data_IF_118484758841
#
_entry.id   IF_118484758841
#
_cell.length_a   1.000
_cell.length_b   1.000
_cell.length_c   1.000
_cell.angle_alpha   90.00
_cell.angle_beta   90.00
_cell.angle_gamma   90.00
#
_symmetry.space_group_name_H-M   'P 1'
#
loop_
_entity.id
_entity.type
_entity.pdbx_description
1 polymer ?
#
# COMPACT_ATOMS: atom_id res chain seq x y z
N UNK A 1 -52.43 -30.56 -26.53
CA UNK A 1 -51.74 -30.10 -25.27
C UNK A 1 -50.56 -30.14 -24.26
N UNK A 2 -49.67 -29.41 -24.18
CA UNK A 2 -48.39 -29.51 -23.77
C UNK A 2 -47.62 -27.94 -23.37
N UNK A 3 -47.71 -27.44 -22.45
CA UNK A 3 -47.39 -25.56 -22.07
C UNK A 3 -46.03 -26.03 -21.68
N UNK A 4 -44.77 -25.35 -22.14
CA UNK A 4 -43.70 -25.18 -22.49
C UNK A 4 -43.79 -23.78 -21.71
N UNK A 5 -43.03 -24.10 -20.10
CA UNK A 5 -42.92 -22.94 -19.08
C UNK A 5 -41.41 -22.28 -19.32
N UNK A 6 -41.68 -21.02 -19.52
CA UNK A 6 -40.31 -19.79 -19.84
C UNK A 6 -40.20 -20.04 -18.25
N UNK A 7 -38.46 -20.58 -18.31
CA UNK A 7 -37.62 -20.54 -17.27
C UNK A 7 -36.97 -19.48 -17.01
N UNK A 8 -37.91 -18.08 -16.48
CA UNK A 8 -37.49 -16.89 -15.78
C UNK A 8 -35.89 -17.00 -15.48
N UNK A 9 -34.46 -16.61 -15.91
CA UNK A 9 -33.51 -16.72 -15.61
C UNK A 9 -33.24 -15.33 -14.58
N UNK A 10 -33.66 -15.62 -13.37
CA UNK A 10 -33.20 -14.11 -12.22
C UNK A 10 -31.93 -14.11 -12.42
N UNK A 11 -31.53 -12.97 -13.20
CA UNK A 11 -29.87 -12.35 -13.01
C UNK A 11 -30.20 -11.87 -11.76
N UNK A 12 -29.47 -12.58 -10.52
CA UNK A 12 -28.65 -12.13 -9.73
C UNK A 12 -27.49 -12.11 -9.64
N UNK A 13 -26.72 -10.57 -9.67
CA UNK A 13 -26.09 -10.37 -9.91
C UNK A 13 -24.98 -9.88 -8.58
N UNK A 14 -23.77 -10.93 -7.97
CA UNK A 14 -23.86 -10.76 -6.63
C UNK A 14 -22.31 -9.75 -7.14
N UNK A 15 -22.50 -8.61 -6.89
CA UNK A 15 -21.51 -7.76 -6.75
C UNK A 15 -21.03 -7.59 -5.56
N UNK A 16 -19.63 -8.45 -5.46
CA UNK A 16 -18.55 -8.27 -4.56
C UNK A 16 -17.77 -6.33 -4.34
N UNK A 17 -18.53 -5.95 -3.83
CA UNK A 17 -17.88 -4.11 -3.64
C UNK A 17 -16.70 -4.54 -2.20
N UNK A 18 -15.38 -4.89 -2.61
CA UNK A 18 -14.48 -4.58 -1.94
C UNK A 18 -14.35 -2.93 -1.74
N UNK A 19 -15.16 -2.48 -0.69
CA UNK A 19 -15.31 -0.97 -0.20
C UNK A 19 -14.82 -0.59 1.21
N UNK A 20 -13.61 -0.31 1.06
CA UNK A 20 -13.54 0.19 2.40
C UNK A 20 -13.82 1.03 3.26
N UNK A 21 -14.64 1.05 4.20
CA UNK A 21 -15.29 1.84 5.00
C UNK A 21 -15.65 1.16 6.08
N UNK A 22 -14.50 1.78 7.58
CA UNK A 22 -14.51 1.16 9.03
C UNK A 22 -16.09 1.72 9.39
N UNK A 23 -16.32 0.66 9.84
CA UNK A 23 -17.60 0.55 10.15
C UNK A 23 -17.94 -1.27 11.03
N UNK A 24 -18.00 -0.96 12.66
CA UNK A 24 -18.14 -1.79 13.53
C UNK A 24 -19.40 -2.86 13.09
N UNK A 25 -19.25 -3.71 12.50
CA UNK A 25 -20.25 -5.25 12.54
C UNK A 25 -19.91 -6.37 12.44
N UNK A 26 -19.52 -7.00 13.87
CA UNK A 26 -18.84 -8.47 13.89
C UNK A 26 -20.11 -9.40 13.78
N UNK A 27 -20.50 -9.79 12.76
CA UNK A 27 -21.30 -10.92 13.19
C UNK A 27 -20.88 -12.90 13.49
N UNK A 28 -21.07 -12.70 14.30
CA UNK A 28 -20.60 -13.27 15.26
C UNK A 28 -20.81 -15.00 14.55
N UNK A 29 -19.68 -15.46 14.42
CA UNK A 29 -19.45 -16.98 14.20
C UNK A 29 -19.01 -17.59 15.45
N UNK A 30 -19.50 -18.49 15.68
CA UNK A 30 -19.48 -19.39 17.13
C UNK A 30 -18.61 -20.42 17.65
N UNK A 31 -17.63 -19.73 17.78
CA UNK A 31 -16.20 -20.74 18.14
C UNK A 31 -16.51 -21.06 19.88
N UNK A 32 -16.34 -22.47 19.60
CA UNK A 32 -16.53 -23.35 21.22
C UNK A 32 -15.15 -23.06 21.99
N UNK A 33 -15.34 -22.00 21.90
CA UNK A 33 -13.58 -21.58 23.05
C UNK A 33 -13.73 -21.03 24.40
N UNK A 34 -14.35 -21.31 25.54
CA UNK A 34 -14.98 -21.21 26.49
C UNK A 34 -13.38 -20.43 27.24
N UNK A 35 -13.41 -19.23 27.03
CA UNK A 35 -12.19 -18.27 27.53
C UNK A 35 -12.16 -18.65 29.07
N UNK A 36 -11.55 -19.23 29.25
CA UNK A 36 -11.45 -19.53 31.27
C UNK A 36 -10.93 -18.38 31.26
N UNK A 37 -11.55 -17.15 32.67
CA UNK A 37 -11.18 -15.80 32.79
C UNK A 37 -10.43 -16.48 34.00
N UNK A 38 -8.95 -16.25 34.30
CA UNK A 38 -8.11 -16.53 35.29
C UNK A 38 -8.43 -15.38 36.20
N UNK A 39 -9.15 -15.65 36.84
CA UNK A 39 -9.44 -14.45 38.12
C UNK A 39 -7.96 -14.97 39.25
N UNK A 40 -7.13 -13.73 38.87
CA UNK A 40 -6.09 -13.58 40.26
C UNK A 40 -6.45 -13.82 41.58
N UNK A 41 -5.88 -14.96 42.17
CA UNK A 41 -6.45 -14.57 43.87
C UNK A 41 -6.55 -13.00 44.47
N UNK A 42 -7.15 -12.55 44.92
CA UNK A 42 -7.06 -11.42 46.00
C UNK A 42 -6.04 -11.63 46.30
N UNK A 43 -5.34 -10.22 46.62
CA UNK A 43 -3.92 -10.26 47.98
C UNK A 43 -4.20 -10.52 48.92
N UNK A 44 -5.17 -10.32 49.76
CA UNK A 44 -5.31 -11.34 50.93
C UNK A 44 -5.93 -12.27 51.26
N UNK A 45 -5.76 -13.51 50.12
CA UNK A 45 -5.26 -14.71 50.36
C UNK A 45 -3.84 -15.30 49.89
N UNK A 46 -3.45 -14.75 49.97
CA UNK A 46 -1.40 -14.90 49.31
C UNK A 46 -0.91 -14.92 51.07
N UNK A 47 -0.12 -16.09 51.14
CA UNK A 47 0.53 -16.18 52.81
C UNK A 47 1.63 -15.23 52.35
N UNK A 48 1.94 -14.37 53.57
CA UNK A 48 2.86 -13.78 53.71
C UNK A 48 4.32 -13.81 53.52
N UNK A 49 4.29 -13.19 52.43
CA UNK A 49 5.72 -13.64 51.57
C UNK A 49 6.66 -12.71 52.42
N UNK A 50 7.87 -13.75 53.14
CA UNK A 50 9.18 -13.70 53.56
C UNK A 50 9.86 -13.10 52.44
N UNK A 51 10.26 -11.95 53.48
CA UNK A 51 11.55 -11.67 52.56
C UNK A 51 12.75 -12.45 52.40
N UNK A 52 13.33 -12.11 51.17
CA UNK A 52 14.78 -13.20 50.91
C UNK A 52 15.67 -12.96 51.81
N UNK A 53 15.94 -11.66 52.44
CA UNK A 53 16.75 -11.66 53.40
C UNK A 53 15.99 -11.87 55.05
N UNK A 54 16.23 -12.76 55.16
CA UNK A 54 15.82 -13.18 56.55
C UNK A 54 17.29 -13.32 57.25
N UNK A 55 17.61 -12.94 58.89
CA UNK A 55 18.75 -13.42 59.18
C UNK A 55 18.85 -14.34 59.76
N UNK A 56 19.57 -15.52 59.40
CA UNK A 56 19.83 -16.54 60.11
C UNK A 56 20.33 -16.43 61.46
N UNK A 57 19.94 -17.36 62.72
CA UNK A 57 21.06 -17.00 63.66
C UNK A 57 22.00 -17.76 63.54
N UNK A 58 23.47 -17.87 63.39
CA UNK A 58 24.28 -18.16 63.06
C UNK A 58 24.79 -19.67 64.08
N UNK A 59 25.02 -20.64 63.90
CA UNK A 59 25.25 -21.56 64.37
C UNK A 59 26.40 -22.52 63.35
N UNK A 60 27.55 -22.75 64.64
CA UNK A 60 28.94 -22.88 64.05
C UNK A 60 29.15 -24.29 63.06
N UNK A 61 30.23 -24.09 62.23
CA UNK A 61 31.29 -25.47 61.80
C UNK A 61 30.90 -26.00 60.85
N UNK A 62 32.12 -25.29 59.75
CA UNK A 62 32.82 -25.50 58.68
C UNK A 62 32.53 -27.36 58.38
N UNK A 63 32.17 -27.52 56.89
CA UNK A 63 32.57 -28.96 56.61
C UNK A 63 33.85 -29.48 56.22
N UNK A 64 34.20 -29.90 57.34
CA UNK A 64 35.36 -31.15 56.79
C UNK A 64 35.40 -32.35 55.04
N UNK A 65 36.45 -31.92 54.40
CA UNK A 65 36.40 -33.24 53.28
C UNK A 65 36.30 -34.30 53.39
N UNK A 66 35.74 -35.14 53.39
CA UNK A 66 35.86 -36.58 53.21
C UNK A 66 36.06 -37.37 52.14
N UNK A 67 37.48 -38.33 52.25
CA UNK A 67 37.78 -38.43 50.88
C UNK A 67 37.12 -39.90 50.67
N UNK A 68 35.85 -40.26 50.24
CA UNK A 68 35.36 -41.45 49.46
C UNK A 68 34.17 -41.49 48.91
N UNK A 69 34.41 -40.74 47.93
CA UNK A 69 32.92 -41.46 46.59
C UNK A 69 34.19 -41.66 45.95
N UNK A 70 33.59 -43.13 45.34
CA UNK A 70 34.54 -43.77 44.15
C UNK A 70 33.97 -42.99 42.84
N UNK A 71 34.51 -42.16 42.43
CA UNK A 71 35.16 -41.69 40.93
C UNK A 71 34.00 -42.65 40.23
N UNK A 72 32.87 -42.26 40.00
CA UNK A 72 31.96 -42.98 39.05
C UNK A 72 32.87 -43.07 37.52
N UNK A 73 33.65 -44.03 36.94
CA UNK A 73 34.32 -44.03 35.70
C UNK A 73 33.26 -44.49 34.69
N UNK A 74 33.64 -43.27 33.79
CA UNK A 74 32.65 -43.29 32.80
C UNK A 74 33.09 -44.60 32.03
N UNK A 75 31.91 -45.69 32.39
CA UNK A 75 31.68 -47.24 31.92
C UNK A 75 30.95 -46.34 30.47
N UNK A 76 31.35 -46.99 29.71
CA UNK A 76 30.76 -47.10 28.21
C UNK A 76 29.66 -48.17 28.35
N UNK A 77 28.42 -47.73 28.90
CA UNK A 77 27.28 -48.22 29.86
C UNK A 77 26.15 -48.63 28.50
N UNK A 78 25.46 -49.28 27.83
CA UNK A 78 24.15 -49.33 26.92
C UNK A 78 23.62 -48.65 27.26
N UNK A 79 23.43 -47.12 26.52
CA UNK A 79 21.72 -46.23 26.44
C UNK A 79 21.17 -47.04 27.38
N UNK A 80 20.82 -46.40 28.76
CA UNK A 80 18.98 -47.06 29.75
C UNK A 80 18.11 -46.00 29.10
N UNK A 81 17.25 -46.97 29.17
CA UNK A 81 16.15 -46.60 28.68
C UNK A 81 15.51 -44.92 28.71
N UNK A 82 15.71 -44.59 30.02
CA UNK A 82 15.62 -42.84 30.34
C UNK A 82 16.78 -42.01 29.63
N UNK A 83 18.18 -42.35 29.22
CA UNK A 83 18.75 -41.82 28.19
C UNK A 83 18.66 -41.33 26.97
N UNK A 84 18.00 -42.32 26.18
CA UNK A 84 17.16 -42.56 24.99
C UNK A 84 16.19 -41.49 24.95
N UNK A 85 15.46 -41.17 26.25
CA UNK A 85 14.54 -40.49 26.10
C UNK A 85 14.96 -38.59 26.25
N UNK A 86 15.73 -38.78 26.81
CA UNK A 86 16.65 -37.26 27.38
C UNK A 86 17.21 -36.89 25.96
N UNK A 87 18.01 -37.95 25.26
CA UNK A 87 18.57 -37.12 24.00
C UNK A 87 17.22 -36.60 22.86
N UNK A 88 16.31 -37.44 22.96
CA UNK A 88 14.81 -37.39 21.96
C UNK A 88 14.47 -35.87 22.42
N UNK A 89 14.22 -36.01 23.78
CA UNK A 89 13.78 -34.21 24.45
C UNK A 89 14.22 -33.22 24.13
N UNK A 90 16.06 -33.68 24.13
CA UNK A 90 16.93 -32.58 23.80
C UNK A 90 16.59 -32.34 22.22
N UNK A 91 16.90 -33.20 21.57
CA UNK A 91 16.60 -33.06 19.71
C UNK A 91 15.51 -32.17 19.45
N UNK A 92 14.67 -32.58 20.17
CA UNK A 92 12.93 -32.27 19.99
C UNK A 92 13.05 -30.65 20.60
N UNK A 93 13.70 -30.34 21.59
CA UNK A 93 13.92 -28.96 21.81
C UNK A 93 14.87 -28.22 21.10
N UNK A 94 15.76 -28.49 20.84
CA UNK A 94 16.93 -27.65 20.04
C UNK A 94 16.02 -27.58 18.46
N UNK A 95 15.50 -28.54 17.89
CA UNK A 95 15.07 -28.50 16.38
C UNK A 95 14.04 -27.52 17.00
N UNK A 96 13.14 -27.65 17.60
CA UNK A 96 11.81 -26.16 17.98
C UNK A 96 12.48 -25.00 17.66
N UNK A 97 13.71 -24.66 18.58
CA UNK A 97 14.44 -23.36 18.67
C UNK A 97 15.05 -22.97 17.54
N UNK A 98 15.99 -23.69 16.87
CA UNK A 98 15.90 -23.82 15.64
C UNK A 98 15.34 -23.19 14.48
N UNK A 99 14.02 -23.94 14.38
CA UNK A 99 12.93 -23.26 13.83
C UNK A 99 12.33 -22.13 13.80
N UNK A 100 11.91 -21.60 14.71
CA UNK A 100 11.76 -20.10 15.79
C UNK A 100 12.61 -19.06 15.63
N UNK A 101 13.85 -19.90 15.82
CA UNK A 101 14.86 -18.72 15.25
C UNK A 101 14.94 -18.33 13.81
N UNK A 102 14.88 -19.36 13.01
CA UNK A 102 14.78 -19.15 11.76
C UNK A 102 13.59 -18.19 11.06
N UNK A 103 12.65 -18.46 11.79
CA UNK A 103 11.26 -18.14 11.39
C UNK A 103 11.19 -16.59 12.23
N UNK A 104 11.87 -15.99 12.85
CA UNK A 104 11.66 -15.09 13.88
C UNK A 104 12.72 -14.33 12.99
N UNK A 105 14.05 -14.89 12.81
CA UNK A 105 15.27 -13.98 11.34
C UNK A 105 14.80 -13.68 10.33
N UNK A 106 13.96 -14.75 9.62
CA UNK A 106 13.51 -13.96 7.99
C UNK A 106 12.15 -13.47 8.41
N UNK A 107 11.43 -13.29 9.60
CA UNK A 107 10.44 -12.25 9.85
C UNK A 107 10.94 -10.96 9.89
N UNK A 108 11.91 -10.86 10.58
CA UNK A 108 12.77 -9.39 11.41
C UNK A 108 13.40 -9.11 9.99
N UNK A 109 14.19 -9.91 9.27
CA UNK A 109 14.44 -9.21 8.04
C UNK A 109 13.97 -8.75 7.02
N UNK A 110 12.87 -9.26 6.73
CA UNK A 110 11.57 -9.12 5.95
C UNK A 110 11.05 -7.48 6.07
N UNK A 111 10.34 -7.63 7.69
CA UNK A 111 10.29 -6.77 8.35
C UNK A 111 11.54 -5.13 7.99
N UNK A 112 12.36 -5.76 8.35
CA UNK A 112 13.73 -4.31 8.42
C UNK A 112 13.30 -4.29 7.06
N UNK A 113 13.65 -5.00 5.67
CA UNK A 113 13.76 -4.34 4.19
C UNK A 113 12.65 -3.53 3.99
N UNK A 114 11.62 -4.15 4.69
CA UNK A 114 10.14 -3.35 4.22
C UNK A 114 10.10 -1.85 5.16
N UNK A 115 10.59 -2.26 5.97
CA UNK A 115 10.74 -0.23 6.69
C UNK A 115 11.98 0.23 6.21
N UNK A 116 13.09 -0.51 5.44
CA UNK A 116 13.47 0.58 4.78
C UNK A 116 13.04 1.12 3.28
N UNK A 117 12.51 0.26 2.30
CA UNK A 117 11.76 0.64 1.66
C UNK A 117 10.85 1.83 1.61
N UNK A 118 9.93 1.13 3.12
CA UNK A 118 9.19 2.47 3.24
C UNK A 118 9.74 3.64 3.46
N UNK A 119 11.10 4.36 4.54
CA UNK A 119 11.75 5.33 4.60
C UNK A 119 12.37 5.92 3.49
N UNK A 120 12.44 5.15 2.36
CA UNK A 120 13.51 5.16 1.16
C UNK A 120 12.14 6.09 0.10
N UNK A 121 10.78 5.15 0.36
CA UNK A 121 9.81 6.09 -0.55
C UNK A 121 9.14 7.44 0.51
N UNK A 122 9.28 7.46 2.10
CA UNK A 122 8.95 8.46 2.57
C UNK A 122 10.13 9.63 2.39
N UNK A 123 11.40 9.46 2.05
CA UNK A 123 12.42 10.21 2.23
C UNK A 123 12.29 10.80 0.43
N UNK A 124 12.01 9.77 -0.40
CA UNK A 124 11.56 10.43 -1.60
C UNK A 124 10.57 11.84 -1.60
N UNK A 125 9.40 11.16 -1.34
CA UNK A 125 7.94 11.92 -1.40
C UNK A 125 8.42 12.91 -0.63
N UNK A 126 9.00 12.91 0.64
CA UNK A 126 9.46 14.18 1.48
C UNK A 126 10.16 15.23 0.64
N UNK A 127 11.00 14.58 -0.43
CA UNK A 127 12.19 15.26 -1.57
C UNK A 127 11.82 16.09 -2.32
N UNK A 128 10.44 15.43 -2.73
CA UNK A 128 8.85 15.51 -4.03
C UNK A 128 8.41 16.82 -3.42
N UNK A 129 8.02 17.25 -2.38
CA UNK A 129 7.03 17.88 -1.81
C UNK A 129 7.77 19.39 -2.11
N UNK A 130 7.54 20.23 -2.60
CA UNK A 130 7.81 21.48 -2.75
C UNK A 130 8.23 22.23 -1.49
N UNK A 131 9.10 23.26 -1.44
CA UNK A 131 9.67 23.96 -0.24
C UNK A 131 8.76 24.89 0.43
N UNK A 132 8.63 25.41 1.96
CA UNK A 132 7.45 25.95 2.20
C UNK A 132 7.69 27.34 1.24
N UNK A 133 8.99 27.73 0.93
CA UNK A 133 9.32 28.79 0.19
C UNK A 133 8.84 29.42 -1.00
N UNK A 134 8.37 28.22 -1.97
CA UNK A 134 7.71 28.18 -3.01
C UNK A 134 6.21 28.62 -2.77
N UNK A 135 5.36 28.67 -1.96
CA UNK A 135 4.34 29.31 -1.72
C UNK A 135 3.00 28.56 -2.20
N UNK A 136 3.36 27.06 -2.97
CA UNK A 136 2.80 25.99 -3.27
C UNK A 136 2.00 25.30 -2.47
N UNK A 137 0.27 25.79 -2.20
CA UNK A 137 -0.15 25.05 -1.17
C UNK A 137 -0.55 23.28 -1.85
N UNK A 138 0.28 22.84 -1.54
CA UNK A 138 -0.32 20.98 -1.97
C UNK A 138 -1.60 20.44 -1.43
N UNK A 139 -2.24 21.10 0.14
CA UNK A 139 -3.62 20.37 0.28
C UNK A 139 -4.41 20.81 -0.56
N UNK A 140 -4.90 22.22 -0.50
CA UNK A 140 -5.83 22.32 -1.37
C UNK A 140 -5.88 22.55 -2.87
N UNK A 141 -4.54 22.07 -3.61
CA UNK A 141 -4.20 21.60 -4.72
C UNK A 141 -4.17 20.70 -5.42
N UNK A 142 -4.26 19.78 -4.82
CA UNK A 142 -4.24 18.43 -4.42
C UNK A 142 -6.00 18.01 -4.59
N UNK A 143 -6.78 18.36 -3.45
CA UNK A 143 -8.00 18.44 -3.24
C UNK A 143 -8.93 19.03 -4.85
N UNK A 144 -8.29 20.19 -5.69
CA UNK A 144 -8.49 20.36 -6.99
C UNK A 144 -8.44 19.29 -7.79
N UNK A 145 -7.27 18.70 -8.34
CA UNK A 145 -6.57 17.83 -9.08
C UNK A 145 -7.67 16.39 -8.66
N UNK A 146 -7.71 16.09 -7.76
CA UNK A 146 -8.97 14.50 -7.21
C UNK A 146 -10.32 15.06 -7.74
N UNK A 147 -10.82 16.51 -7.86
CA UNK A 147 -12.07 17.28 -8.15
C UNK A 147 -12.28 17.15 -9.22
N UNK A 148 -10.92 17.36 -10.37
CA UNK A 148 -10.70 17.42 -11.40
C UNK A 148 -10.93 16.41 -12.17
N UNK A 149 -10.07 15.28 -11.71
CA UNK A 149 -10.20 13.82 -12.01
C UNK A 149 -11.68 12.81 -12.05
N UNK A 150 -12.23 13.19 -10.86
CA UNK A 150 -13.38 12.94 -10.63
C UNK A 150 -14.36 13.33 -11.87
N UNK A 151 -14.74 14.86 -12.14
CA UNK A 151 -15.18 15.17 -12.99
C UNK A 151 -14.42 14.94 -14.53
N UNK A 152 -13.72 14.50 -14.87
CA UNK A 152 -13.32 13.77 -15.58
C UNK A 152 -13.82 11.95 -15.56
N UNK A 153 -14.28 11.35 -14.20
CA UNK A 153 -14.41 10.22 -14.22
C UNK A 153 -15.89 10.42 -14.95
N UNK A 154 -17.08 11.40 -14.57
CA UNK A 154 -18.62 11.16 -14.70
C UNK A 154 -18.70 11.68 -16.25
N UNK A 155 -17.78 12.61 -17.09
CA UNK A 155 -17.54 13.04 -18.27
C UNK A 155 -17.54 11.60 -19.20
N UNK A 156 -16.56 11.01 -18.47
CA UNK A 156 -15.96 9.60 -19.62
C UNK A 156 -17.03 8.22 -19.40
N UNK A 157 -17.69 9.11 -18.03
CA UNK A 157 -18.47 7.86 -17.86
C UNK A 157 -19.44 6.60 -18.57
N UNK A 158 -19.88 7.31 -19.66
CA UNK A 158 -21.15 6.93 -20.91
C UNK A 158 -19.57 6.52 -22.33
N UNK A 159 -18.61 6.40 -21.96
CA UNK A 159 -17.60 6.44 -23.08
C UNK A 159 -17.33 4.93 -22.46
N UNK A 160 -16.42 4.08 -23.34
CA UNK A 160 -15.97 2.85 -23.30
C UNK A 160 -15.08 2.42 -22.34
N UNK A 161 -14.90 1.22 -21.69
CA UNK A 161 -14.36 0.80 -20.55
C UNK A 161 -12.42 1.66 -20.77
N UNK A 162 -11.99 1.84 -21.77
CA UNK A 162 -10.54 2.55 -22.29
C UNK A 162 -10.58 4.25 -21.76
N UNK A 163 -11.50 4.63 -22.51
CA UNK A 163 -11.98 6.23 -22.04
C UNK A 163 -12.26 6.25 -20.55
N UNK A 164 -13.00 5.44 -19.86
CA UNK A 164 -13.55 5.33 -18.32
C UNK A 164 -12.10 5.47 -17.41
N UNK A 165 -11.18 4.82 -18.02
CA UNK A 165 -9.85 4.76 -17.41
C UNK A 165 -8.68 6.01 -17.34
N UNK A 166 -9.02 5.69 -19.02
CA UNK A 166 -7.58 6.86 -19.27
C UNK A 166 -8.30 8.69 -19.09
N UNK A 167 -9.04 8.65 -19.29
CA UNK A 167 -9.51 9.88 -19.28
C UNK A 167 -9.43 10.54 -18.16
N UNK A 168 -10.16 10.02 -16.71
CA UNK A 168 -9.68 10.47 -15.91
C UNK A 168 -8.46 11.01 -15.35
N UNK A 169 -7.69 10.07 -15.57
CA UNK A 169 -6.09 9.76 -15.33
C UNK A 169 -5.23 11.31 -16.10
N UNK A 170 -5.68 11.35 -17.24
CA UNK A 170 -5.30 12.26 -18.33
C UNK A 170 -5.68 13.96 -17.68
N UNK A 171 -6.76 13.93 -17.21
CA UNK A 171 -7.52 15.15 -16.84
C UNK A 171 -6.62 15.20 -15.44
N UNK A 172 -6.52 14.08 -14.43
CA UNK A 172 -5.60 14.57 -13.22
C UNK A 172 -4.24 14.51 -13.69
N UNK A 173 -3.97 14.65 -14.09
CA UNK A 173 -2.42 14.76 -14.77
C UNK A 173 -2.15 16.02 -15.17
N UNK A 174 -3.14 16.63 -15.93
CA UNK A 174 -2.98 18.06 -16.40
C UNK A 174 -3.52 18.56 -15.51
N UNK A 175 -4.73 18.76 -14.47
CA UNK A 175 -4.76 19.62 -13.35
C UNK A 175 -3.85 19.79 -12.50
N UNK A 176 -2.89 18.62 -12.26
CA UNK A 176 -1.40 18.55 -11.48
C UNK A 176 -0.63 19.71 -11.52
N UNK A 177 -0.37 19.66 -13.24
CA UNK A 177 0.33 20.07 -13.69
C UNK A 177 0.35 21.76 -13.84
N UNK A 178 -1.30 22.11 -13.95
CA UNK A 178 -2.28 23.53 -13.86
C UNK A 178 -1.60 24.27 -12.59
N UNK A 179 -1.77 23.13 -11.54
CA UNK A 179 -2.69 23.65 -9.78
C UNK A 179 -1.41 23.06 -9.16
N UNK A 180 -0.37 22.23 -9.61
CA UNK A 180 0.77 22.18 -8.56
C UNK A 180 1.97 21.74 -9.71
N UNK A 181 2.43 22.90 -10.24
CA UNK A 181 3.11 22.95 -11.08
C UNK A 181 4.74 22.38 -10.84
N UNK A 182 5.55 22.91 -9.36
CA UNK A 182 6.79 22.66 -9.24
C UNK A 182 6.45 20.91 -8.64
N UNK A 183 6.16 20.80 -7.82
CA UNK A 183 5.37 19.54 -7.99
C UNK A 183 5.95 18.25 -8.34
N UNK A 184 4.86 18.92 -9.89
CA UNK A 184 4.65 18.04 -10.80
C UNK A 184 6.14 17.81 -11.77
N UNK A 185 6.84 19.17 -12.10
CA UNK A 185 8.33 18.65 -12.36
C UNK A 185 9.20 17.82 -11.73
N UNK A 186 8.92 18.15 -9.95
CA UNK A 186 9.97 17.75 -9.09
C UNK A 186 9.92 15.90 -9.43
N UNK A 187 8.62 15.47 -9.65
CA UNK A 187 7.55 14.30 -9.52
C UNK A 187 8.08 13.79 -11.15
N UNK A 188 8.43 14.56 -12.29
CA UNK A 188 8.55 14.30 -13.71
C UNK A 188 10.21 13.99 -13.72
N UNK A 189 11.07 14.54 -12.90
CA UNK A 189 12.47 14.67 -12.74
C UNK A 189 13.00 13.14 -12.13
N UNK A 190 12.28 13.06 -10.94
CA UNK A 190 12.45 11.70 -10.40
C UNK A 190 11.75 10.36 -11.24
N UNK A 191 11.01 10.97 -11.77
CA UNK A 191 10.67 9.45 -13.04
C UNK A 191 12.04 9.29 -14.18
N UNK A 192 12.32 10.32 -14.73
CA UNK A 192 13.22 10.49 -15.34
C UNK A 192 14.80 10.04 -15.59
N UNK A 193 15.17 9.99 -13.95
CA UNK A 193 16.17 9.77 -13.30
C UNK A 193 16.05 8.04 -13.16
N UNK A 194 14.83 7.62 -12.86
CA UNK A 194 14.63 6.07 -12.41
C UNK A 194 14.46 5.26 -14.43
N UNK A 195 13.87 6.28 -15.16
CA UNK A 195 13.73 5.90 -16.12
C UNK A 195 14.85 5.63 -17.11
N UNK A 196 16.08 6.97 -16.54
CA UNK A 196 17.13 6.21 -17.21
C UNK A 196 18.11 4.89 -16.98
N UNK A 197 17.41 4.72 -15.88
CA UNK A 197 18.36 3.15 -15.22
C UNK A 197 17.71 2.18 -16.53
N UNK A 198 16.65 2.50 -17.20
CA UNK A 198 16.32 1.31 -18.15
C UNK A 198 16.17 1.92 -19.79
N UNK A 199 17.22 1.45 -20.70
CA UNK A 199 17.42 2.28 -21.48
C UNK A 199 16.29 2.11 -22.80
N UNK A 200 15.75 0.89 -22.88
CA UNK A 200 14.41 0.48 -23.35
C UNK A 200 13.30 2.33 -23.25
N UNK A 201 12.83 2.27 -22.25
CA UNK A 201 11.92 3.33 -21.44
C UNK A 201 12.27 4.56 -21.79
N UNK A 202 13.71 4.94 -21.44
CA UNK A 202 14.24 6.23 -22.07
C UNK A 202 14.31 6.29 -23.25
N UNK A 203 14.16 5.80 -24.30
CA UNK A 203 14.38 6.02 -25.53
C UNK A 203 12.64 6.13 -26.21
N UNK A 204 11.76 5.34 -25.23
CA UNK A 204 10.37 5.24 -25.33
C UNK A 204 9.83 6.84 -25.09
N UNK A 205 10.41 7.46 -24.68
CA UNK A 205 10.04 8.39 -23.79
C UNK A 205 10.10 9.40 -24.73
N UNK A 206 11.53 9.33 -25.48
CA UNK A 206 12.15 10.68 -26.11
C UNK A 206 11.30 10.46 -27.37
N UNK A 207 11.13 9.43 -27.63
CA UNK A 207 10.03 9.60 -28.91
C UNK A 207 8.24 9.97 -28.69
N UNK A 208 8.08 9.77 -27.26
CA UNK A 208 6.65 10.17 -27.11
C UNK A 208 6.79 11.70 -26.84
N UNK A 209 8.14 11.97 -26.11
CA UNK A 209 7.43 13.20 -25.88
C UNK A 209 7.93 14.42 -27.44
N UNK A 210 9.28 14.17 -28.21
CA UNK A 210 9.11 14.27 -29.74
C UNK A 210 7.58 14.24 -30.59
N UNK A 211 6.86 13.39 -30.38
CA UNK A 211 5.33 13.05 -31.05
C UNK A 211 4.60 14.34 -30.35
N UNK A 212 4.35 14.51 -29.01
CA UNK A 212 3.61 15.37 -28.42
C UNK A 212 3.93 16.85 -28.77
N UNK A 213 5.74 16.57 -28.91
CA UNK A 213 5.61 18.33 -29.11
C UNK A 213 5.27 18.97 -30.72
N UNK A 214 5.75 17.78 -31.78
CA UNK A 214 4.95 17.71 -32.87
C UNK A 214 3.64 18.25 -32.93
N UNK A 215 2.92 17.32 -32.35
CA UNK A 215 1.36 17.34 -32.38
C UNK A 215 0.72 18.66 -31.70
N UNK A 216 1.63 19.43 -31.20
CA UNK A 216 1.38 20.37 -30.35
C UNK A 216 1.35 21.62 -31.17
N UNK A 217 2.56 21.45 -31.56
CA UNK A 217 2.95 22.61 -32.99
C UNK A 217 1.70 22.38 -34.04
N UNK A 218 1.48 20.83 -34.62
CA UNK A 218 0.28 21.01 -35.75
C UNK A 218 -0.82 21.35 -34.91
N UNK A 219 -1.23 21.32 -33.54
CA UNK A 219 -2.61 21.75 -33.01
C UNK A 219 -2.70 23.03 -32.99
N UNK A 220 -1.55 23.59 -32.67
CA UNK A 220 -1.92 25.45 -32.91
C UNK A 220 -1.59 25.86 -34.26
N UNK A 221 -1.62 25.40 -35.25
CA UNK A 221 -1.56 25.92 -36.52
C UNK A 221 -3.07 25.07 -37.35
N UNK A 222 -3.44 24.28 -36.38
CA UNK A 222 -5.27 23.82 -36.75
C UNK A 222 -5.51 24.73 -36.22
N UNK A 223 -5.08 25.31 -35.04
CA UNK A 223 -6.55 26.28 -34.31
C UNK A 223 -6.28 27.57 -34.77
N UNK A 224 -5.48 27.82 -35.40
CA UNK A 224 -5.31 29.76 -35.68
C UNK A 224 -5.95 29.48 -37.15
N UNK A 225 -6.02 27.83 -37.62
CA UNK A 225 -6.14 28.11 -39.21
C UNK A 225 -7.98 27.97 -38.97
N UNK A 226 -8.45 27.36 -38.47
CA UNK A 226 -9.88 27.06 -38.12
C UNK A 226 -10.58 28.68 -37.31
N UNK A 227 -9.80 29.72 -36.69
CA UNK A 227 -10.04 30.91 -36.43
C UNK A 227 -10.24 31.53 -37.31
N UNK A 228 -9.13 31.51 -38.52
CA UNK A 228 -9.43 32.39 -39.45
C UNK A 228 -10.69 31.70 -40.77
N UNK A 229 -10.68 30.66 -40.47
CA UNK A 229 -12.15 29.88 -41.02
C UNK A 229 -13.03 30.52 -40.82
N UNK A 230 -13.48 30.41 -39.28
CA UNK A 230 -13.91 30.91 -38.71
C UNK A 230 -15.03 32.95 -38.96
N UNK A 231 -13.16 33.32 -38.83
CA UNK A 231 -13.83 34.81 -39.20
C UNK A 231 -14.27 34.99 -40.91
N UNK A 232 -13.49 34.17 -41.86
CA UNK A 232 -14.06 34.40 -43.30
C UNK A 232 -15.55 33.53 -43.25
N UNK A 233 -15.74 32.72 -42.58
CA UNK A 233 -17.24 32.18 -42.41
C UNK A 233 -18.49 33.47 -41.75
N UNK A 234 -17.91 34.12 -40.93
CA UNK A 234 -18.79 35.11 -40.54
C UNK A 234 -19.07 36.46 -41.26
N UNK A 235 -18.17 36.84 -41.83
CA UNK A 235 -17.61 37.70 -42.98
C UNK A 235 -18.50 37.35 -44.05
N UNK A 236 -18.88 36.33 -44.64
CA UNK A 236 -18.99 35.62 -45.95
C UNK A 236 -20.76 35.78 -45.27
N UNK A 237 -21.04 35.60 -44.38
CA UNK A 237 -22.63 35.48 -43.82
C UNK A 237 -22.97 36.91 -43.40
N UNK A 238 -22.36 38.13 -42.79
CA UNK A 238 -22.72 39.07 -42.82
C UNK A 238 -22.90 39.72 -44.65
N UNK A 239 -21.92 39.27 -45.38
CA UNK A 239 -22.12 39.84 -46.93
C UNK A 239 -23.38 39.31 -47.56
N UNK A 240 -23.65 37.84 -47.31
CA UNK A 240 -24.94 37.63 -47.58
C UNK A 240 -26.12 38.45 -46.83
N UNK A 241 -26.52 38.98 -46.00
CA UNK A 241 -27.32 39.73 -45.24
C UNK A 241 -27.64 40.57 -46.07
N UNK A 242 -26.15 41.41 -46.09
CA UNK A 242 -26.06 42.55 -46.71
C UNK A 242 -26.43 42.58 -48.26
N UNK A 243 -25.86 41.19 -48.88
CA UNK A 243 -26.65 41.48 -50.22
C UNK A 243 -28.37 41.15 -50.30
N UNK A 244 -28.76 40.68 -49.24
CA UNK A 244 -30.22 40.51 -49.15
C UNK A 244 -30.88 41.40 -48.63
N UNK A 245 -30.32 42.65 -48.21
CA UNK A 245 -30.89 43.95 -47.54
C UNK A 245 -30.79 45.05 -49.29
N UNK A 246 -29.77 44.56 -49.72
CA UNK A 246 -29.25 45.71 -50.86
C UNK A 246 -30.39 45.08 -52.34
N UNK A 247 -30.94 43.74 -52.25
CA UNK A 247 -31.74 43.42 -53.65
C UNK A 247 -33.38 43.19 -53.52
N UNK A 248 -33.52 44.27 -52.26
CA UNK A 248 -34.85 44.83 -51.88
C UNK A 248 -35.71 43.78 -52.18
N UNK A 249 -36.19 43.17 -50.97
CA UNK A 249 -37.62 43.33 -50.76
C UNK A 249 -38.06 44.46 -49.43
#
# INVERSE_FOLDING_TARGET
MARTRMLRASRQAAVFVLGAAAGTQVSAIPSPFRTAYAEAPSRDDLPDKKPIYSAYPVAPTTPQPSPTSPVSRSHLTSPTPTDRLAEQVKNARVFLYHHSLSAETSFNNFLSWAFRKETDFSNTIASLAPKPETGEQLLPGAIYVLVATLTGSIISRNRGILLRTTFPLAVGVAAGWYLIPVTMRNTSDLIWEYEKRVPVVADTHSQISAFVQEAWKQTRGITQGAAEWADEKAIEARKTVEDLVSKGK
#
